data_IF_994500511619
#
_entry.id   IF_994500511619
#
_cell.length_a   1.000
_cell.length_b   1.000
_cell.length_c   1.000
_cell.angle_alpha   90.00
_cell.angle_beta   90.00
_cell.angle_gamma   90.00
#
_symmetry.space_group_name_H-M   'P 1'
#
loop_
_entity.id
_entity.type
_entity.pdbx_description
1 polymer ?
#
# COMPACT_ATOMS: atom_id res chain seq x y z
N UNK A 1 -0.15 -3.92 -3.88
CA UNK A 1 0.37 -2.74 -3.55
C UNK A 1 2.11 -3.01 -3.76
N UNK A 2 3.26 -2.45 -3.75
CA UNK A 2 4.45 -2.52 -4.03
C UNK A 2 5.00 -3.37 -3.00
N UNK A 3 4.06 -3.91 -1.93
CA UNK A 3 4.71 -4.99 -0.89
C UNK A 3 4.55 -6.45 -1.19
N UNK A 4 3.82 -6.36 -2.39
CA UNK A 4 3.13 -8.12 -2.99
C UNK A 4 3.90 -7.59 -4.18
N UNK A 5 4.09 -6.25 -5.52
CA UNK A 5 4.90 -6.44 -6.61
C UNK A 5 6.53 -6.95 -6.50
N UNK A 6 7.20 -6.67 -5.28
CA UNK A 6 8.52 -6.21 -4.47
C UNK A 6 8.64 -6.95 -3.96
N UNK A 7 7.91 -8.23 -3.37
CA UNK A 7 8.20 -9.24 -2.63
C UNK A 7 8.77 -10.28 -3.42
N UNK A 8 10.12 -10.45 -3.44
CA UNK A 8 10.70 -11.72 -3.88
C UNK A 8 10.15 -13.19 -3.66
N UNK A 9 9.69 -13.45 -2.46
CA UNK A 9 8.81 -14.37 -1.81
C UNK A 9 7.66 -14.79 -2.80
N UNK A 10 7.18 -13.55 -3.53
CA UNK A 10 5.76 -13.84 -4.19
C UNK A 10 6.46 -13.77 -5.43
N UNK A 11 5.34 -14.98 -6.63
CA UNK A 11 5.34 -15.05 -8.06
C UNK A 11 4.34 -13.94 -8.46
N UNK A 12 3.75 -12.69 -8.45
CA UNK A 12 3.12 -11.87 -8.23
C UNK A 12 3.47 -11.51 -10.12
N UNK A 13 4.22 -10.91 -11.03
CA UNK A 13 4.70 -10.64 -11.99
C UNK A 13 4.50 -11.93 -12.64
N UNK A 14 5.53 -12.85 -12.49
CA UNK A 14 5.37 -13.88 -13.10
C UNK A 14 4.02 -14.56 -13.86
N UNK A 15 2.79 -14.46 -12.66
CA UNK A 15 1.77 -15.21 -12.58
C UNK A 15 0.98 -14.15 -13.83
N UNK A 16 0.98 -12.92 -13.42
CA UNK A 16 0.46 -12.06 -14.66
C UNK A 16 1.05 -12.19 -15.95
N UNK A 17 2.30 -12.64 -16.23
CA UNK A 17 2.83 -12.33 -17.49
C UNK A 17 2.43 -13.82 -18.34
N UNK A 18 1.96 -15.28 -17.28
CA UNK A 18 1.74 -16.12 -17.98
C UNK A 18 -0.03 -16.03 -18.00
N UNK A 19 -0.56 -15.38 -17.89
CA UNK A 19 -2.25 -15.57 -17.87
C UNK A 19 -2.37 -15.02 -18.99
N UNK A 20 -2.19 -13.46 -19.28
CA UNK A 20 -2.32 -12.69 -20.50
C UNK A 20 -1.06 -11.14 -20.32
N UNK A 21 -1.07 -10.70 -21.22
CA UNK A 21 -0.94 -9.35 -21.81
C UNK A 21 -2.03 -8.46 -20.79
N UNK A 22 -1.80 -8.02 -19.63
CA UNK A 22 -2.77 -7.47 -19.23
C UNK A 22 -1.72 -6.17 -18.15
N UNK A 23 -1.96 -5.03 -17.87
CA UNK A 23 -1.34 -3.96 -17.15
C UNK A 23 -1.16 -4.56 -15.03
N UNK A 24 -0.12 -4.72 -14.68
CA UNK A 24 -0.04 -5.13 -13.56
C UNK A 24 0.39 -3.61 -12.71
N UNK A 25 -0.88 -2.59 -11.75
CA UNK A 25 -0.04 -1.30 -11.40
C UNK A 25 -0.22 -1.71 -9.85
N UNK A 26 1.40 -1.28 -9.34
CA UNK A 26 1.32 -0.97 -7.75
C UNK A 26 1.50 0.17 -7.55
N UNK A 27 1.24 0.53 -6.41
CA UNK A 27 1.46 1.74 -5.40
C UNK A 27 2.47 1.17 -4.55
N UNK A 28 2.87 2.33 -4.27
CA UNK A 28 4.26 2.44 -3.21
C UNK A 28 3.37 3.53 -2.22
N UNK A 29 2.53 2.86 -0.72
CA UNK A 29 1.86 4.07 -0.28
C UNK A 29 2.92 5.17 1.11
N UNK A 30 4.28 4.33 0.73
CA UNK A 30 5.06 5.11 1.68
C UNK A 30 4.97 5.07 3.19
N UNK A 31 4.77 3.64 3.50
CA UNK A 31 4.32 3.10 5.41
C UNK A 31 5.11 3.12 5.90
N UNK A 32 6.53 2.53 4.91
CA UNK A 32 8.18 2.53 5.87
C UNK A 32 8.24 4.27 6.61
N UNK A 33 7.93 5.09 6.06
CA UNK A 33 8.00 5.88 6.48
C UNK A 33 7.27 6.78 7.58
N UNK A 34 6.75 5.85 8.25
CA UNK A 34 5.67 5.91 9.43
C UNK A 34 6.33 6.17 10.31
N UNK A 35 5.47 6.84 11.27
CA UNK A 35 6.19 7.00 13.19
C UNK A 35 5.81 5.75 13.74
N UNK A 36 4.32 5.32 13.50
CA UNK A 36 3.76 4.42 13.88
C UNK A 36 3.72 2.76 13.60
N UNK A 37 4.37 2.28 14.31
CA UNK A 37 5.43 0.86 14.34
C UNK A 37 3.95 0.06 13.28
N UNK A 38 3.19 0.05 13.87
CA UNK A 38 1.76 -1.10 13.22
C UNK A 38 1.70 -0.59 11.63
N UNK A 39 1.58 0.64 11.09
CA UNK A 39 1.48 0.68 9.66
C UNK A 39 3.35 0.71 9.01
N UNK A 40 4.13 0.29 9.87
CA UNK A 40 5.58 0.71 9.27
C UNK A 40 5.68 -1.28 9.06
N UNK A 41 4.98 -1.51 9.93
CA UNK A 41 5.06 -3.30 9.84
C UNK A 41 4.72 -3.99 7.91
N UNK A 42 3.72 -2.92 7.32
CA UNK A 42 3.67 -3.38 6.30
C UNK A 42 4.86 -3.40 5.37
N UNK A 43 5.23 -2.26 5.07
CA UNK A 43 6.56 -2.27 4.60
C UNK A 43 7.82 -3.90 4.79
N UNK A 44 7.97 -4.31 6.31
CA UNK A 44 8.34 -5.63 7.06
C UNK A 44 7.79 -7.09 6.26
N UNK A 45 7.00 -6.46 5.63
CA UNK A 45 6.57 -8.06 5.18
C UNK A 45 4.90 -8.54 6.48
N UNK A 46 4.35 -7.60 6.86
CA UNK A 46 3.18 -8.16 7.45
C UNK A 46 2.24 -7.60 6.76
N UNK A 47 1.03 -7.71 6.67
CA UNK A 47 -0.20 -7.44 6.49
C UNK A 47 -0.15 -6.52 4.67
N UNK A 48 0.59 -7.41 4.11
CA UNK A 48 1.23 -7.05 2.52
C UNK A 48 0.21 -6.37 1.37
N UNK A 49 -1.26 -6.65 1.83
CA UNK A 49 -2.59 -6.36 0.90
C UNK A 49 -3.94 -7.41 1.82
N UNK A 50 -4.71 -5.98 1.29
CA UNK A 50 -6.35 -7.13 1.72
C UNK A 50 -6.96 -6.04 1.08
N UNK A 51 -8.47 -6.06 1.24
CA UNK A 51 -9.43 -5.32 1.48
C UNK A 51 -9.84 -4.05 -0.03
N UNK A 52 -9.05 -4.54 -0.62
CA UNK A 52 -8.79 -3.49 -2.26
C UNK A 52 -7.89 -2.32 -1.82
N UNK A 53 -7.25 -2.40 -0.92
CA UNK A 53 -6.46 -1.59 -0.47
C UNK A 53 -5.54 -0.22 -1.41
N UNK A 54 -4.62 -1.67 -2.03
CA UNK A 54 -3.67 -1.10 -3.18
C UNK A 54 -4.70 -0.61 -4.36
N UNK A 55 -5.73 -1.23 -4.90
CA UNK A 55 -6.58 -0.37 -5.86
C UNK A 55 -7.10 1.27 -5.51
N UNK A 56 -7.59 1.05 -4.42
CA UNK A 56 -8.19 2.16 -3.80
C UNK A 56 -7.04 3.94 -3.63
N UNK A 57 -5.91 2.93 -3.49
CA UNK A 57 -4.96 4.17 -2.89
C UNK A 57 -4.50 4.55 -4.07
N UNK A 58 -4.45 3.87 -5.58
CA UNK A 58 -3.91 4.38 -6.78
C UNK A 58 -5.40 5.22 -6.93
N UNK A 59 -6.34 4.98 -7.10
CA UNK A 59 -7.85 5.78 -7.52
C UNK A 59 -7.62 6.97 -6.81
N UNK A 60 -7.55 6.92 -5.54
CA UNK A 60 -7.40 8.56 -4.17
C UNK A 60 -6.89 9.49 -4.72
N UNK A 61 -5.11 8.32 -5.28
CA UNK A 61 -4.18 9.37 -5.51
C UNK A 61 -4.19 9.86 -6.97
N UNK A 62 -5.16 9.11 -7.71
CA UNK A 62 -5.15 9.38 -9.39
C UNK A 62 -6.18 10.90 -9.51
N UNK A 63 -7.61 10.70 -8.61
CA UNK A 63 -8.20 11.53 -8.38
C UNK A 63 -7.99 13.14 -7.66
N UNK A 64 -7.31 12.96 -6.84
CA UNK A 64 -7.11 13.96 -6.06
C UNK A 64 -5.22 14.53 -6.47
N UNK A 65 -4.87 14.11 -7.10
CA UNK A 65 -3.00 14.22 -7.25
C UNK A 65 -2.20 14.24 -6.17
N UNK A 66 -2.89 13.80 -5.33
CA UNK A 66 -2.05 13.31 -4.10
C UNK A 66 -1.11 12.37 -4.42
N UNK A 67 0.22 12.34 -3.74
CA UNK A 67 1.28 11.58 -3.84
C UNK A 67 1.49 10.54 -2.33
N UNK A 68 2.23 9.79 -2.23
CA UNK A 68 3.02 9.10 -1.19
C UNK A 68 2.78 9.79 0.15
N UNK A 69 3.66 10.81 -0.18
CA UNK A 69 3.71 11.63 1.06
C UNK A 69 1.97 12.17 1.81
N UNK A 70 1.67 12.46 1.20
CA UNK A 70 0.22 13.04 1.09
C UNK A 70 -0.57 11.80 1.60
N UNK A 71 -0.67 11.26 1.28
CA UNK A 71 -1.52 9.28 1.76
C UNK A 71 -1.15 8.87 3.13
N UNK A 72 0.39 9.29 3.05
CA UNK A 72 0.84 8.59 4.88
C UNK A 72 0.41 9.50 5.85
N UNK A 73 0.62 10.96 5.51
CA UNK A 73 -0.18 12.09 6.73
C UNK A 73 -1.70 11.29 7.43
N UNK A 74 -2.61 11.29 6.17
CA UNK A 74 -4.12 10.81 6.20
C UNK A 74 -3.53 9.73 7.13
N UNK A 75 -3.27 9.09 6.22
CA UNK A 75 -2.87 7.56 7.28
C UNK A 75 -2.84 7.41 8.47
N UNK A 76 -1.73 7.85 8.79
CA UNK A 76 -1.50 8.65 10.00
C UNK A 76 -2.38 8.90 10.93
N UNK A 77 -3.00 9.78 10.46
CA UNK A 77 -4.16 10.83 11.28
C UNK A 77 -5.30 10.17 11.83
N UNK A 78 -5.88 9.07 10.49
CA UNK A 78 -6.93 7.69 11.19
C UNK A 78 -6.31 6.81 12.09
N UNK A 79 -4.95 6.48 11.39
CA UNK A 79 -4.84 5.74 12.81
C UNK A 79 -4.59 5.92 14.20
N UNK A 80 -4.02 7.55 14.09
CA UNK A 80 -4.02 8.13 15.32
C UNK A 80 -5.34 8.28 16.22
N UNK A 81 -6.56 8.34 16.03
CA UNK A 81 -7.62 8.47 16.02
C UNK A 81 -7.95 7.48 16.57
N UNK A 82 -7.82 6.11 15.89
CA UNK A 82 -8.55 5.22 16.11
C UNK A 82 -7.59 4.50 17.15
N UNK A 83 -6.39 4.96 17.73
CA UNK A 83 -5.90 4.23 18.70
C UNK A 83 -5.43 5.30 19.88
N UNK A 84 -6.20 6.46 19.97
CA UNK A 84 -6.26 7.78 20.74
C UNK A 84 -7.59 7.65 21.42
N UNK A 85 -8.80 6.98 20.45
CA UNK A 85 -9.87 6.86 20.94
C UNK A 85 -10.22 6.12 21.79
N UNK A 86 -9.76 5.45 21.99
CA UNK A 86 -9.88 3.99 23.06
C UNK A 86 -9.43 4.49 24.51
#
# INVERSE_FOLDING_TARGET
TSYISDDESANFKSLVSEISDIPAIAVNPGLVNSKFSGLKAFSQGFAKEGVGAGGSIIASMIKTGNNATNFLTLAEKEYHRLFTSL
#
